data_IF_144570449043
#
_entry.id   IF_144570449043
#
_cell.length_a   1.000
_cell.length_b   1.000
_cell.length_c   1.000
_cell.angle_alpha   90.00
_cell.angle_beta   90.00
_cell.angle_gamma   90.00
#
_symmetry.space_group_name_H-M   'P 1'
#
loop_
_entity.id
_entity.type
_entity.pdbx_description
1 polymer ?
#
# COMPACT_ATOMS: atom_id res chain seq x y z
N UNK A 1 -10.91 -15.53 -1.21
CA UNK A 1 -10.69 -14.50 -2.10
C UNK A 1 -10.47 -13.18 -1.72
N UNK A 2 -9.38 -12.63 -2.28
CA UNK A 2 -9.18 -11.09 -1.48
C UNK A 2 -10.55 -9.91 -1.62
N UNK A 3 -10.08 -9.36 -0.12
CA UNK A 3 -11.28 -8.44 -0.23
C UNK A 3 -10.68 -6.88 -0.94
N UNK A 4 -11.41 -6.77 -1.45
CA UNK A 4 -11.40 -5.40 -2.26
C UNK A 4 -12.52 -4.42 -2.08
N UNK A 5 -12.28 -3.53 -1.50
CA UNK A 5 -12.92 -2.05 -1.13
C UNK A 5 -12.60 -1.09 -2.46
N UNK A 6 -13.65 -0.44 -2.79
CA UNK A 6 -13.22 0.46 -4.18
C UNK A 6 -14.40 1.99 -4.07
N UNK A 7 -13.65 2.68 -4.07
CA UNK A 7 -14.31 4.19 -4.12
C UNK A 7 -14.50 4.40 -5.74
N UNK A 8 -15.55 3.38 -6.08
CA UNK A 8 -15.70 3.23 -7.65
C UNK A 8 -15.78 4.58 -8.32
N UNK A 9 -16.45 5.69 -7.66
CA UNK A 9 -17.14 6.95 -8.30
C UNK A 9 -15.85 8.16 -8.32
N UNK A 10 -15.02 8.17 -7.28
CA UNK A 10 -14.33 8.64 -7.14
C UNK A 10 -13.24 8.20 -8.23
N UNK A 11 -12.57 7.36 -7.92
CA UNK A 11 -11.73 6.62 -9.24
C UNK A 11 -11.50 7.05 -10.40
N UNK A 12 -12.89 6.78 -10.97
CA UNK A 12 -13.55 6.95 -11.79
C UNK A 12 -13.52 8.51 -12.62
N UNK A 13 -14.13 8.97 -11.45
CA UNK A 13 -13.36 10.44 -11.69
C UNK A 13 -12.09 11.15 -11.76
N UNK A 14 -11.37 10.76 -10.86
CA UNK A 14 -10.03 10.92 -10.25
C UNK A 14 -9.16 10.15 -12.28
N UNK A 15 -9.69 9.20 -12.70
CA UNK A 15 -8.96 8.66 -14.21
C UNK A 15 -9.21 9.52 -15.11
N UNK A 16 -10.85 10.20 -15.53
CA UNK A 16 -11.09 10.83 -16.70
C UNK A 16 -10.38 12.43 -16.38
N UNK A 17 -10.19 12.97 -15.14
CA UNK A 17 -9.52 14.27 -14.91
C UNK A 17 -8.53 13.94 -15.37
N UNK A 18 -7.27 13.15 -14.58
CA UNK A 18 -6.02 13.13 -14.53
C UNK A 18 -5.21 12.37 -15.95
N UNK A 19 -5.98 11.20 -16.81
CA UNK A 19 -5.99 11.00 -17.79
C UNK A 19 -6.65 11.62 -18.83
N UNK A 20 -6.71 11.99 -18.92
CA UNK A 20 -8.41 13.07 -20.10
C UNK A 20 -8.35 11.46 -20.96
N UNK A 21 -9.00 10.84 -20.19
CA UNK A 21 -9.97 9.51 -20.94
C UNK A 21 -11.57 9.95 -20.59
N UNK A 22 -11.77 9.08 -21.94
CA UNK A 22 -13.37 8.77 -21.55
C UNK A 22 -14.18 7.72 -20.34
N UNK A 23 -15.29 8.64 -19.62
CA UNK A 23 -15.68 7.92 -18.55
C UNK A 23 -16.15 6.73 -18.90
N UNK A 24 -16.60 5.92 -20.53
CA UNK A 24 -16.81 4.40 -19.95
C UNK A 24 -15.74 3.87 -20.49
N UNK A 25 -14.44 4.60 -20.70
CA UNK A 25 -13.34 3.64 -20.81
C UNK A 25 -12.37 3.77 -19.54
N UNK A 26 -12.51 4.55 -19.02
CA UNK A 26 -12.41 5.19 -17.22
C UNK A 26 -13.23 3.40 -16.32
N UNK A 27 -14.05 3.76 -16.66
CA UNK A 27 -14.94 2.46 -15.69
C UNK A 27 -14.50 0.91 -16.48
N UNK A 28 -14.37 0.84 -17.42
CA UNK A 28 -14.06 -0.39 -18.16
C UNK A 28 -12.18 -0.44 -17.79
N UNK A 29 -11.52 -0.23 -17.67
CA UNK A 29 -10.09 0.22 -16.52
C UNK A 29 -10.51 -0.05 -15.38
N UNK A 30 -11.18 0.35 -14.78
CA UNK A 30 -11.36 0.29 -13.07
C UNK A 30 -12.32 -1.20 -12.79
N UNK A 31 -12.75 -1.65 -14.00
CA UNK A 31 -13.31 -2.59 -13.67
C UNK A 31 -12.86 -3.74 -13.84
N UNK A 32 -11.80 -4.13 -14.79
CA UNK A 32 -10.99 -4.81 -15.17
C UNK A 32 -9.66 -4.87 -13.75
N UNK A 33 -9.71 -3.78 -13.72
CA UNK A 33 -8.65 -3.69 -11.71
C UNK A 33 -9.12 -4.51 -11.20
N UNK A 34 -10.61 -4.42 -10.67
CA UNK A 34 -11.24 -4.72 -9.89
C UNK A 34 -11.07 -6.16 -9.61
N UNK A 35 -11.56 -6.57 -11.29
CA UNK A 35 -11.45 -8.07 -11.36
C UNK A 35 -11.08 -9.00 -11.34
N UNK A 36 -9.79 -8.32 -12.03
CA UNK A 36 -8.14 -9.37 -11.72
C UNK A 36 -7.31 -9.27 -10.59
N UNK A 37 -7.89 -7.97 -9.66
CA UNK A 37 -7.56 -8.60 -8.03
C UNK A 37 -8.15 -9.30 -7.18
N UNK A 38 -9.59 -9.51 -7.84
CA UNK A 38 -10.59 -10.27 -6.66
C UNK A 38 -10.55 -11.75 -7.11
N UNK A 39 -10.41 -12.16 -8.60
CA UNK A 39 -9.81 -13.23 -9.00
C UNK A 39 -8.46 -13.55 -9.05
N UNK A 40 -7.25 -12.84 -8.50
CA UNK A 40 -5.69 -13.61 -8.84
C UNK A 40 -5.45 -13.38 -7.54
N UNK A 41 -6.11 -12.46 -6.66
CA UNK A 41 -4.79 -12.15 -5.45
C UNK A 41 -5.35 -13.19 -4.45
N UNK A 42 -4.49 -14.19 -3.69
CA UNK A 42 -4.61 -14.52 -2.50
C UNK A 42 -5.52 -13.35 -1.46
N UNK A 43 -6.38 -14.47 -0.42
CA UNK A 43 -6.46 -13.82 0.85
C UNK A 43 -6.29 -13.01 1.66
N UNK A 44 -4.54 -13.56 1.70
CA UNK A 44 -3.74 -13.12 2.90
C UNK A 44 -2.51 -12.77 1.57
N UNK A 45 -2.63 -12.12 0.81
CA UNK A 45 -2.03 -11.61 -0.49
C UNK A 45 -1.23 -9.92 0.26
N UNK A 46 0.42 -9.65 -0.08
CA UNK A 46 0.42 -8.13 0.30
C UNK A 46 1.27 -7.55 -0.76
N UNK A 47 0.73 -6.64 -1.41
CA UNK A 47 1.53 -5.67 -2.85
C UNK A 47 2.02 -5.02 -1.80
N UNK A 48 2.77 -5.14 -0.70
CA UNK A 48 3.68 -3.98 0.14
C UNK A 48 4.58 -4.49 0.90
N UNK A 49 5.72 -4.54 1.44
CA UNK A 49 6.77 -4.26 2.75
C UNK A 49 6.44 -3.08 3.72
N UNK A 50 6.01 -1.99 3.01
CA UNK A 50 6.05 -0.79 3.73
C UNK A 50 5.24 -0.92 4.74
N UNK A 51 5.72 -0.34 5.85
CA UNK A 51 5.22 -0.30 7.46
C UNK A 51 3.81 0.74 7.22
N UNK A 52 3.43 1.43 6.04
CA UNK A 52 2.26 2.60 5.79
C UNK A 52 1.38 1.72 4.78
N UNK A 53 1.78 0.38 4.29
CA UNK A 53 1.22 -0.73 3.63
C UNK A 53 0.41 -0.06 2.29
N UNK A 54 0.35 1.24 1.84
CA UNK A 54 0.30 1.61 0.63
C UNK A 54 1.15 1.24 -0.62
N UNK A 55 0.60 1.05 -1.77
CA UNK A 55 0.82 0.60 -2.81
C UNK A 55 0.40 1.10 -4.07
N UNK A 56 0.88 0.80 -5.00
CA UNK A 56 0.48 0.68 -6.76
C UNK A 56 0.14 -0.07 -7.36
N UNK A 57 -1.30 -0.42 -8.08
CA UNK A 57 -1.61 -0.80 -9.15
C UNK A 57 -1.14 -0.19 -10.45
N UNK A 58 -0.68 -0.55 -11.12
CA UNK A 58 -0.41 0.26 -12.69
C UNK A 58 -1.29 -1.05 -13.44
N UNK A 59 -2.40 -0.43 -14.47
CA UNK A 59 -3.22 -0.87 -15.44
C UNK A 59 -2.21 -0.59 -16.92
N UNK A 60 -1.30 -1.50 -17.15
CA UNK A 60 -0.62 -1.44 -18.27
C UNK A 60 -1.02 -0.93 -19.37
N UNK A 61 -1.77 -1.48 -20.14
CA UNK A 61 -2.09 -0.65 -21.66
C UNK A 61 -2.43 0.63 -21.22
N UNK A 62 -3.47 1.29 -20.38
CA UNK A 62 -3.69 2.62 -20.14
C UNK A 62 -2.65 3.15 -19.48
N UNK A 63 -1.90 2.53 -18.59
CA UNK A 63 -1.13 3.61 -17.52
C UNK A 63 -1.43 4.01 -16.43
N UNK A 64 -2.55 3.73 -16.01
CA UNK A 64 -3.72 4.10 -15.08
C UNK A 64 -3.20 3.88 -13.67
N UNK A 65 -2.43 4.70 -12.61
CA UNK A 65 -1.86 4.35 -11.60
C UNK A 65 -3.18 4.72 -10.61
N UNK A 66 -3.28 3.38 -9.53
CA UNK A 66 -4.10 3.55 -8.52
C UNK A 66 -3.80 3.22 -7.20
N UNK A 67 -3.59 3.89 -6.42
CA UNK A 67 -3.31 3.99 -5.36
C UNK A 67 -4.36 2.99 -4.47
N UNK A 68 -4.03 2.12 -3.78
CA UNK A 68 -4.14 1.48 -2.50
C UNK A 68 -3.35 1.38 -1.11
N UNK A 69 -4.49 0.68 -0.75
CA UNK A 69 -3.38 0.40 1.10
C UNK A 69 -3.90 -0.55 1.33
N UNK A 70 -3.58 -1.76 2.10
CA UNK A 70 -3.82 -2.92 3.18
C UNK A 70 -3.95 -2.71 4.35
N UNK A 71 -4.76 -3.44 4.81
CA UNK A 71 -4.61 -2.86 6.81
C UNK A 71 -5.50 -4.17 7.09
N UNK A 72 -4.88 -5.05 8.14
CA UNK A 72 -5.84 -5.83 8.91
C UNK A 72 -7.50 -5.26 9.15
N UNK A 73 -8.20 -6.22 9.29
CA UNK A 73 -9.92 -6.01 9.85
C UNK A 73 -10.32 -5.96 11.07
N UNK A 74 -9.53 -4.85 12.08
CA UNK A 74 -9.45 -4.74 13.34
C UNK A 74 -9.60 -3.10 13.75
N UNK A 75 -10.73 -3.28 14.63
CA UNK A 75 -10.69 -1.75 15.40
C UNK A 75 -11.68 -0.72 14.85
N UNK A 76 -12.47 -1.09 13.64
CA UNK A 76 -13.57 -0.47 12.94
C UNK A 76 -14.81 -0.54 13.96
N UNK A 77 -15.19 -0.85 14.38
CA UNK A 77 -15.43 -1.31 15.89
C UNK A 77 -15.20 -0.26 17.41
N UNK A 78 -13.48 -0.19 17.34
CA UNK A 78 -13.43 0.97 17.79
C UNK A 78 -13.40 2.72 17.50
N UNK A 79 -13.36 2.49 16.33
CA UNK A 79 -13.63 3.70 15.73
C UNK A 79 -14.97 4.09 15.76
N UNK A 80 -15.85 3.25 15.21
CA UNK A 80 -17.28 3.63 15.10
C UNK A 80 -17.89 3.85 17.02
N UNK A 81 -17.77 3.05 18.04
CA UNK A 81 -17.63 3.76 19.01
C UNK A 81 -17.16 5.02 19.36
N UNK A 82 -16.06 5.57 19.17
CA UNK A 82 -15.65 6.92 19.19
C UNK A 82 -16.41 7.63 18.32
N UNK A 83 -16.71 7.59 17.33
CA UNK A 83 -17.56 8.48 16.52
C UNK A 83 -18.98 8.83 17.25
N UNK A 84 -19.18 7.70 17.64
CA UNK A 84 -20.89 6.97 18.11
C UNK A 84 -20.44 8.16 19.65
N UNK A 85 -19.73 8.15 20.25
CA UNK A 85 -20.17 9.03 21.64
C UNK A 85 -19.46 10.73 21.78
N UNK A 86 -18.65 10.81 20.14
CA UNK A 86 -18.60 12.18 19.99
C UNK A 86 -19.68 12.89 19.02
N UNK A 87 -20.66 12.38 18.57
CA UNK A 87 -21.67 12.70 17.74
C UNK A 87 -23.17 12.72 18.83
N UNK A 88 -22.94 11.93 19.77
CA UNK A 88 -23.76 11.83 21.31
C UNK A 88 -22.92 12.48 22.29
N UNK A 89 -22.18 13.64 22.46
CA UNK A 89 -21.53 14.62 23.53
C UNK A 89 -21.56 13.25 24.68
N UNK A 90 -21.01 12.55 24.38
CA UNK A 90 -20.59 11.26 25.70
C UNK A 90 -18.84 10.64 25.65
N UNK A 91 -18.20 11.45 25.12
CA UNK A 91 -16.85 11.53 25.33
C UNK A 91 -16.08 10.54 26.31
N UNK A 92 -16.73 11.46 27.21
CA UNK A 92 -16.09 11.27 28.91
C UNK A 92 -16.76 9.50 28.91
N UNK A 93 -17.47 8.70 28.10
CA UNK A 93 -17.88 7.74 28.43
C UNK A 93 -16.72 6.89 27.26
N UNK A 94 -15.97 7.11 27.26
CA UNK A 94 -14.80 6.42 26.53
C UNK A 94 -14.00 5.82 27.30
N UNK A 95 -13.70 4.49 27.31
CA UNK A 95 -12.72 3.48 28.33
C UNK A 95 -11.62 3.92 26.87
N UNK A 96 -10.57 4.14 27.39
CA UNK A 96 -9.34 4.02 26.16
C UNK A 96 -8.86 2.58 26.87
N UNK A 97 -8.87 1.89 28.32
CA UNK A 97 -8.23 1.33 28.23
C UNK A 97 -8.51 0.23 27.74
N UNK A 98 -9.89 0.02 27.82
CA UNK A 98 -10.57 -1.57 26.88
C UNK A 98 -10.49 -1.39 25.51
N UNK A 99 -10.47 -0.50 25.07
CA UNK A 99 -9.95 0.00 23.23
C UNK A 99 -8.17 -0.39 23.27
N UNK A 100 -7.43 -0.06 24.66
CA UNK A 100 -6.00 0.02 24.29
C UNK A 100 -6.09 -2.12 24.14
N UNK A 101 -6.57 -2.59 25.19
CA UNK A 101 -6.70 -4.07 24.97
C UNK A 101 -7.31 -5.06 23.81
N UNK A 102 -8.49 -4.60 23.01
CA UNK A 102 -9.07 -4.70 22.46
C UNK A 102 -8.05 -4.77 21.15
N UNK A 103 -6.97 -3.28 21.27
CA UNK A 103 -6.37 -3.50 20.00
C UNK A 103 -5.01 -4.11 20.01
N UNK A 104 -4.46 -4.61 21.64
CA UNK A 104 -3.58 -5.75 21.41
C UNK A 104 -3.92 -6.83 21.15
N UNK A 105 -4.91 -7.33 21.33
CA UNK A 105 -6.05 -8.14 20.56
C UNK A 105 -5.68 -8.90 19.86
N UNK A 106 -6.37 -7.31 18.77
CA UNK A 106 -6.05 -7.51 17.18
C UNK A 106 -4.57 -7.54 16.45
N UNK A 107 -4.14 -7.25 17.01
CA UNK A 107 -2.57 -7.03 16.80
C UNK A 107 -1.59 -8.60 17.04
N UNK A 108 -2.10 -9.32 17.98
CA UNK A 108 -1.67 -10.33 18.09
C UNK A 108 -2.22 -11.38 17.32
N UNK A 109 -3.97 -11.34 16.91
CA UNK A 109 -4.25 -11.71 15.93
C UNK A 109 -3.99 -11.81 14.57
N UNK A 110 -3.47 -13.16 14.26
CA UNK A 110 -2.53 -13.39 12.77
C UNK A 110 -3.84 -14.06 11.87
N UNK A 111 -4.71 -14.84 12.41
CA UNK A 111 -6.02 -15.46 11.37
C UNK A 111 -7.21 -13.51 10.93
N UNK A 112 -6.17 -12.34 11.23
CA UNK A 112 -7.17 -11.37 10.40
C UNK A 112 -7.37 -11.05 9.13
N UNK A 113 -8.54 -11.25 8.66
CA UNK A 113 -8.67 -10.61 7.17
C UNK A 113 -8.08 -9.40 6.69
N UNK A 114 -7.16 -9.73 5.55
CA UNK A 114 -6.52 -8.62 4.84
C UNK A 114 -7.42 -7.77 4.03
N UNK A 115 -7.87 -6.53 4.34
CA UNK A 115 -8.61 -5.68 3.93
C UNK A 115 -7.73 -4.85 2.52
N UNK A 116 -8.03 -4.48 1.05
CA UNK A 116 -7.06 -4.14 0.52
C UNK A 116 -8.61 -3.05 -0.20
N UNK A 117 -8.07 -1.39 -0.20
CA UNK A 117 -8.93 -0.65 -0.31
C UNK A 117 -7.88 0.17 -1.07
N UNK A 118 -9.02 0.21 -2.52
CA UNK A 118 -8.64 1.05 -3.63
C UNK A 118 -9.07 2.47 -3.73
N UNK A 119 -8.02 3.80 -3.33
CA UNK A 119 -8.26 4.96 -3.24
C UNK A 119 -8.66 5.79 -4.38
N UNK A 120 -7.43 5.95 -5.22
CA UNK A 120 -7.79 7.45 -5.66
C UNK A 120 -6.79 6.92 -7.32
N UNK A 121 -7.04 7.37 -8.23
CA UNK A 121 -6.07 7.37 -9.55
C UNK A 121 -5.10 8.66 -9.39
N UNK A 122 -3.76 8.39 -9.35
CA UNK A 122 -2.86 9.10 -9.09
C UNK A 122 -2.28 9.69 -10.58
N UNK A 123 -1.93 11.08 -10.45
CA UNK A 123 -1.73 11.82 -11.98
C UNK A 123 0.09 10.92 -12.44
N UNK A 124 0.07 10.29 -13.72
CA UNK A 124 1.47 9.67 -13.75
C UNK A 124 2.27 10.57 -13.41
N UNK A 125 2.85 12.32 -13.52
CA UNK A 125 3.81 12.62 -12.81
C UNK A 125 3.99 13.08 -11.52
N UNK A 126 3.32 12.86 -10.63
CA UNK A 126 2.71 13.54 -9.35
C UNK A 126 2.22 12.30 -8.25
N UNK A 127 2.52 10.90 -8.97
CA UNK A 127 1.95 9.54 -7.85
C UNK A 127 3.14 8.91 -7.31
N UNK A 128 3.36 9.65 -5.77
CA UNK A 128 4.34 9.50 -5.17
C UNK A 128 3.48 9.25 -3.58
N UNK A 129 4.13 8.43 -2.83
CA UNK A 129 3.63 8.21 -1.54
C UNK A 129 4.28 9.00 -0.94
N UNK A 130 3.69 9.76 -0.50
CA UNK A 130 4.11 11.35 0.44
C UNK A 130 5.13 11.05 1.66
N UNK A 131 4.71 9.61 2.06
CA UNK A 131 5.08 9.59 3.26
C UNK A 131 6.88 8.73 3.27
N UNK A 132 6.28 7.58 2.25
CA UNK A 132 7.86 7.13 2.36
C UNK A 132 8.61 7.86 1.82
N UNK A 133 8.26 9.02 0.71
CA UNK A 133 9.15 9.99 -0.03
C UNK A 133 9.80 10.42 1.35
N UNK A 134 9.06 10.94 2.64
CA UNK A 134 10.02 11.47 3.80
C UNK A 134 11.20 10.97 4.14
N UNK A 135 10.31 9.39 4.65
CA UNK A 135 11.33 8.81 5.29
C UNK A 135 12.13 8.48 4.52
N UNK A 136 12.53 8.18 3.02
CA UNK A 136 13.68 7.70 2.19
C UNK A 136 14.72 9.50 2.36
N UNK A 137 14.00 10.42 2.03
CA UNK A 137 14.80 12.00 2.63
C UNK A 137 15.25 12.13 3.97
N UNK A 138 14.77 11.36 4.33
CA UNK A 138 15.87 11.22 5.85
C UNK A 138 16.67 10.12 6.07
N UNK A 139 17.09 9.70 5.57
CA UNK A 139 17.77 8.50 5.43
C UNK A 139 18.63 8.98 4.29
N UNK A 140 18.28 9.23 3.37
CA UNK A 140 19.86 10.09 2.67
C UNK A 140 20.71 11.02 3.10
N UNK A 141 19.82 11.95 4.39
CA UNK A 141 20.46 12.72 4.79
C UNK A 141 21.71 12.16 6.10
N UNK A 142 20.72 10.68 6.23
CA UNK A 142 22.06 10.34 7.41
C UNK A 142 22.63 9.14 7.12
N UNK A 143 22.64 8.98 5.37
CA UNK A 143 23.46 7.96 4.99
C UNK A 143 24.79 8.35 4.62
N UNK A 144 25.71 8.29 4.93
CA UNK A 144 26.97 9.05 4.28
C UNK A 144 27.19 8.10 2.55
N UNK A 145 26.54 7.49 2.07
CA UNK A 145 26.31 7.06 0.87
C UNK A 145 26.39 7.60 0.00
N UNK A 146 27.18 7.54 -1.48
CA UNK A 146 27.02 8.13 -2.63
C UNK A 146 26.16 7.82 -3.63
N UNK A 147 25.20 7.00 -3.46
CA UNK A 147 23.85 6.36 -4.32
C UNK A 147 22.89 7.72 -4.89
N UNK A 148 23.21 8.14 -5.95
CA UNK A 148 22.22 9.24 -6.14
C UNK A 148 20.75 8.64 -6.55
N UNK A 149 20.01 8.77 -5.49
CA UNK A 149 18.69 8.14 -5.84
C UNK A 149 17.57 9.38 -5.66
N UNK A 150 16.65 9.19 -6.55
CA UNK A 150 15.56 10.51 -6.25
C UNK A 150 14.73 9.60 -5.47
N UNK A 151 13.94 10.54 -4.09
CA UNK A 151 12.98 9.98 -3.20
C UNK A 151 11.64 9.78 -4.07
N UNK A 152 11.32 10.36 -4.83
CA UNK A 152 10.30 10.27 -5.52
C UNK A 152 9.86 9.47 -6.31
N UNK A 153 11.27 8.79 -7.34
CA UNK A 153 11.06 7.56 -7.45
C UNK A 153 10.84 6.46 -7.10
N UNK A 154 11.26 5.91 -5.43
CA UNK A 154 11.06 5.17 -4.61
C UNK A 154 9.65 5.04 -3.90
N UNK A 155 9.11 6.40 -3.79
CA UNK A 155 7.69 6.38 -3.23
C UNK A 155 6.83 6.38 -4.76
N UNK A 156 7.05 6.01 -5.33
CA UNK A 156 6.17 6.15 -6.96
C UNK A 156 5.94 4.61 -7.71
N UNK A 157 6.50 4.03 -6.69
CA UNK A 157 6.98 2.44 -7.58
C UNK A 157 5.92 1.62 -7.92
N UNK A 158 5.66 1.19 -8.49
CA UNK A 158 4.57 0.12 -8.65
C UNK A 158 4.38 -1.10 -8.21
N UNK A 159 3.85 -1.79 -7.28
CA UNK A 159 3.89 -3.00 -6.51
C UNK A 159 3.09 -4.03 -6.90
N UNK A 160 2.25 -3.98 -7.81
CA UNK A 160 1.69 -4.91 -8.89
C UNK A 160 0.92 -4.12 -10.28
N UNK A 161 1.16 -4.71 -11.27
CA UNK A 161 0.58 -4.68 -12.79
C UNK A 161 -0.36 -5.49 -12.83
N UNK A 162 -1.16 -5.19 -14.21
CA UNK A 162 -2.38 -5.39 -14.33
C UNK A 162 -2.22 -5.90 -16.23
N UNK A 163 -1.98 -6.65 -16.45
CA UNK A 163 -1.55 -6.80 -18.14
C UNK A 163 -2.31 -8.12 -18.75
N UNK A 164 -3.31 -7.87 -19.53
CA UNK A 164 -4.35 -8.53 -19.91
C UNK A 164 -5.06 -9.53 -19.36
N UNK A 165 -5.87 -8.82 -17.93
CA UNK A 165 -7.06 -9.43 -17.29
C UNK A 165 -5.37 -10.71 -16.21
N UNK A 166 -4.17 -10.46 -16.30
CA UNK A 166 -3.44 -10.87 -15.30
C UNK A 166 -3.00 -9.87 -14.40
N UNK A 167 -2.63 -10.47 -13.43
CA UNK A 167 -1.82 -9.75 -12.08
C UNK A 167 -0.53 -10.31 -12.05
N UNK A 168 0.49 -8.91 -11.84
CA UNK A 168 1.86 -9.45 -11.79
C UNK A 168 2.11 -8.58 -10.60
N UNK A 169 3.03 -9.47 -9.92
CA UNK A 169 3.45 -8.63 -8.41
C UNK A 169 4.86 -8.39 -8.78
N UNK A 170 5.58 -7.36 -7.67
CA UNK A 170 6.88 -7.25 -7.86
C UNK A 170 7.54 -7.60 -6.87
N UNK A 171 8.79 -7.97 -7.65
CA UNK A 171 9.78 -8.79 -6.30
C UNK A 171 11.04 -7.72 -5.79
N UNK A 172 11.42 -8.21 -4.79
CA UNK A 172 12.26 -7.38 -3.84
C UNK A 172 13.79 -6.83 -5.14
N UNK A 173 14.17 -7.55 -5.96
CA UNK A 173 15.11 -7.22 -7.10
C UNK A 173 14.72 -6.09 -7.70
N UNK A 174 15.38 -5.27 -7.91
CA UNK A 174 15.42 -4.01 -8.55
C UNK A 174 16.80 -4.12 -8.95
N UNK A 175 17.08 -3.59 -10.04
CA UNK A 175 18.72 -3.08 -10.60
C UNK A 175 18.36 -1.41 -11.20
N UNK A 176 19.48 -1.12 -11.41
CA UNK A 176 19.70 0.79 -11.10
C UNK A 176 20.45 0.47 -12.28
N UNK A 177 20.58 1.00 -13.36
CA UNK A 177 21.26 1.37 -14.44
C UNK A 177 22.33 2.27 -13.76
N UNK A 178 23.63 2.24 -13.73
CA UNK A 178 24.55 2.98 -13.29
C UNK A 178 25.11 3.87 -14.46
N UNK A 179 25.03 3.93 -16.14
CA UNK A 179 25.10 4.73 -16.44
C UNK A 179 23.81 5.40 -17.13
N UNK A 180 22.76 5.06 -16.31
CA UNK A 180 21.83 6.37 -16.42
C UNK A 180 20.74 6.01 -15.19
N UNK A 181 20.90 6.62 -13.82
CA UNK A 181 20.47 6.54 -13.04
C UNK A 181 19.22 6.57 -12.85
N UNK A 182 18.36 7.46 -13.99
CA UNK A 182 16.84 7.21 -14.67
C UNK A 182 16.39 6.36 -14.22
N UNK A 183 17.13 5.35 -15.14
CA UNK A 183 16.33 4.26 -15.37
C UNK A 183 16.51 2.73 -14.06
N UNK A 184 15.52 2.14 -14.02
CA UNK A 184 15.30 1.08 -12.75
C UNK A 184 14.21 0.19 -13.65
N UNK A 185 15.15 -0.96 -13.22
CA UNK A 185 14.29 -2.35 -13.65
C UNK A 185 14.20 -3.09 -12.35
N UNK A 186 12.84 -3.44 -12.45
CA UNK A 186 12.20 -4.48 -11.73
C UNK A 186 11.10 -5.63 -12.41
N UNK A 187 11.40 -6.60 -11.30
CA UNK A 187 11.42 -8.22 -11.81
C UNK A 187 10.09 -7.90 -10.66
N UNK A 188 9.15 -8.70 -12.46
CA UNK A 188 7.62 -8.54 -11.88
C UNK A 188 7.24 -10.06 -11.84
N UNK A 189 6.77 -10.40 -11.26
CA UNK A 189 5.93 -12.55 -11.28
C UNK A 189 5.05 -12.41 -11.30
N UNK A 190 4.68 -13.42 -11.65
CA UNK A 190 2.79 -13.50 -11.75
C UNK A 190 2.02 -14.27 -10.88
N UNK A 191 0.83 -13.55 -10.51
CA UNK A 191 0.62 -13.84 -9.17
C UNK A 191 -0.72 -14.24 -9.12
N UNK A 192 -1.26 -15.58 -8.94
CA UNK A 192 -2.45 -16.47 -8.74
C UNK A 192 -3.03 -16.86 -7.65
N UNK A 193 -4.20 -17.39 -8.02
CA UNK A 193 -4.66 -17.69 -6.18
C UNK A 193 -3.98 -18.99 -5.26
N UNK A 194 -3.16 -19.52 -6.09
CA UNK A 194 -2.20 -20.33 -5.57
C UNK A 194 -0.84 -19.93 -4.51
N UNK A 195 -0.31 -18.50 -4.89
CA UNK A 195 0.64 -17.29 -5.07
C UNK A 195 1.24 -17.20 -6.41
N UNK A 196 2.91 -16.69 -6.02
CA UNK A 196 3.25 -16.55 -7.29
C UNK A 196 3.36 -18.31 -8.12
N UNK A 197 3.94 -17.66 -9.56
CA UNK A 197 3.79 -18.18 -10.49
C UNK A 197 5.23 -18.32 -10.60
N UNK A 198 6.54 -18.95 -10.14
CA UNK A 198 7.81 -19.27 -9.99
C UNK A 198 8.30 -19.28 -11.69
N UNK A 199 7.58 -19.62 -12.61
CA UNK A 199 8.12 -20.00 -14.00
C UNK A 199 7.45 -18.96 -15.08
N UNK A 200 6.59 -17.79 -14.53
CA UNK A 200 6.55 -16.40 -15.45
C UNK A 200 7.17 -15.42 -14.39
N UNK A 201 8.24 -14.64 -15.43
CA UNK A 201 8.73 -13.34 -14.99
C UNK A 201 8.59 -12.47 -15.98
N UNK A 202 8.42 -11.47 -15.75
CA UNK A 202 9.09 -10.09 -16.62
C UNK A 202 9.72 -9.22 -16.02
N UNK A 203 10.36 -8.24 -17.26
CA UNK A 203 11.22 -7.11 -16.35
C UNK A 203 10.54 -5.69 -17.40
N UNK A 204 10.54 -4.75 -15.96
CA UNK A 204 9.49 -3.56 -16.69
C UNK A 204 10.54 -2.46 -16.09
N UNK A 205 11.03 -1.65 -16.91
CA UNK A 205 11.59 -0.05 -17.10
C UNK A 205 10.73 0.90 -16.63
N UNK A 206 11.02 1.41 -15.00
CA UNK A 206 10.02 2.73 -14.79
C UNK A 206 11.23 3.35 -15.17
N UNK A 207 10.18 4.72 -15.46
CA UNK A 207 10.47 6.22 -15.58
C UNK A 207 10.86 7.13 -14.28
N UNK A 208 11.71 8.10 -14.19
CA UNK A 208 10.94 9.26 -13.42
C UNK A 208 9.67 10.18 -13.78
N UNK A 209 8.91 10.00 -14.89
CA UNK A 209 7.55 10.20 -15.22
C UNK A 209 6.60 9.12 -14.86
N UNK A 210 6.74 8.17 -13.94
CA UNK A 210 6.10 7.34 -13.31
C UNK A 210 4.94 6.00 -14.70
N UNK A 211 5.90 6.18 -15.86
CA UNK A 211 5.38 5.38 -17.01
C UNK A 211 6.31 4.04 -16.61
N UNK A 212 5.55 2.87 -16.90
CA UNK A 212 6.11 1.04 -16.48
C UNK A 212 6.19 0.81 -18.41
N UNK A 213 6.80 0.29 -18.90
CA UNK A 213 7.37 -0.08 -19.83
C UNK A 213 7.86 -1.59 -19.93
N UNK A 214 7.68 -2.64 -20.91
CA UNK A 214 7.70 -3.64 -20.55
C UNK A 214 9.11 -3.72 -21.38
N UNK A 215 10.29 -4.34 -20.88
CA UNK A 215 11.45 -4.56 -21.24
C UNK A 215 11.87 -6.15 -22.00
N UNK A 216 12.33 -6.06 -23.50
CA UNK A 216 12.50 -7.61 -23.48
C UNK A 216 13.49 -7.93 -22.60
N UNK A 217 13.23 -9.28 -22.47
CA UNK A 217 13.97 -10.27 -21.27
C UNK A 217 15.42 -10.19 -21.65
N UNK A 218 16.32 -9.23 -20.43
CA UNK A 218 17.63 -8.99 -20.61
C UNK A 218 18.43 -10.39 -21.63
N UNK A 219 19.37 -9.83 -22.46
CA UNK A 219 20.06 -10.96 -22.87
C UNK A 219 21.01 -10.82 -22.28
N UNK A 220 20.95 -12.20 -21.66
CA UNK A 220 21.33 -12.48 -20.42
C UNK A 220 21.37 -13.72 -19.43
N UNK A 221 20.09 -13.41 -19.15
CA UNK A 221 20.02 -14.72 -17.96
C UNK A 221 18.73 -15.70 -18.36
N UNK A 222 18.87 -16.19 -19.67
CA UNK A 222 18.46 -17.69 -20.23
C UNK A 222 18.41 -18.51 -19.11
N UNK A 223 17.60 -18.94 -18.49
CA UNK A 223 17.44 -20.30 -17.59
C UNK A 223 18.32 -20.94 -16.93
N UNK A 224 19.21 -19.77 -16.22
CA UNK A 224 19.97 -20.21 -15.27
C UNK A 224 19.43 -21.13 -14.11
N UNK A 225 19.11 -21.60 -13.47
CA UNK A 225 18.31 -21.62 -11.59
C UNK A 225 19.84 -21.37 -11.11
N UNK A 226 20.77 -20.45 -11.41
CA UNK A 226 21.42 -19.68 -10.45
C UNK A 226 21.07 -18.32 -10.58
N UNK A 227 20.71 -17.58 -11.36
CA UNK A 227 19.55 -16.58 -11.38
C UNK A 227 18.92 -16.20 -9.93
N UNK A 228 18.46 -17.24 -9.06
CA UNK A 228 17.48 -17.09 -8.26
C UNK A 228 18.08 -17.56 -7.13
N UNK A 229 18.11 -16.28 -6.11
CA UNK A 229 18.14 -16.81 -5.18
C UNK A 229 17.13 -17.54 -4.45
N UNK A 230 17.64 -18.46 -3.94
CA UNK A 230 16.84 -19.34 -3.03
C UNK A 230 16.66 -18.89 -2.22
N UNK A 231 15.72 -17.93 -1.70
CA UNK A 231 14.90 -17.91 0.06
C UNK A 231 14.51 -19.00 0.55
N UNK A 232 15.61 -20.03 1.03
CA UNK A 232 15.37 -21.34 1.66
C UNK A 232 14.07 -21.07 2.67
N UNK A 233 12.79 -21.50 2.07
CA UNK A 233 11.80 -21.46 3.68
C UNK A 233 12.17 -22.50 4.86
N UNK A 234 12.18 -21.66 5.93
CA UNK A 234 12.67 -22.65 7.29
C UNK A 234 11.74 -23.68 7.27
N UNK A 235 11.72 -25.31 7.16
CA UNK A 235 11.39 -26.10 7.34
C UNK A 235 9.88 -26.22 8.04
N UNK A 236 10.04 -25.35 9.09
CA UNK A 236 8.61 -25.78 10.44
C UNK A 236 8.37 -24.37 10.54
N UNK A 237 7.42 -23.58 9.12
CA UNK A 237 6.97 -22.71 9.65
C UNK A 237 5.53 -22.58 9.78
N UNK A 238 5.22 -23.49 10.54
CA UNK A 238 3.82 -23.87 11.30
C UNK A 238 3.44 -23.07 12.49
N UNK A 239 4.54 -22.33 13.30
CA UNK A 239 4.63 -21.77 14.56
C UNK A 239 5.85 -20.54 14.42
N UNK A 240 6.33 -20.19 13.35
CA UNK A 240 7.06 -19.00 13.02
C UNK A 240 6.33 -18.36 11.94
N UNK A 241 6.30 -17.44 12.35
CA UNK A 241 5.60 -16.07 11.03
C UNK A 241 6.18 -15.13 11.07
N UNK A 242 6.40 -14.83 9.65
CA UNK A 242 7.35 -13.52 9.05
C UNK A 242 6.54 -12.54 9.98
N UNK A 243 8.06 -11.69 10.65
CA UNK A 243 7.79 -10.31 10.77
C UNK A 243 6.82 -9.55 9.98
N UNK A 244 6.98 -9.90 9.01
CA UNK A 244 5.67 -9.21 8.22
C UNK A 244 4.99 -9.27 8.48
N UNK A 245 3.96 -10.17 9.23
CA UNK A 245 2.49 -10.49 9.71
C UNK A 245 2.34 -9.15 10.86
N UNK A 246 3.38 -8.73 11.58
CA UNK A 246 3.15 -7.63 12.34
C UNK A 246 3.29 -6.25 11.86
N UNK A 247 3.68 -5.97 10.52
CA UNK A 247 3.96 -4.98 9.82
C UNK A 247 2.90 -4.04 9.27
N UNK A 248 1.35 -4.69 8.86
CA UNK A 248 0.09 -4.47 8.58
C UNK A 248 -0.57 -3.43 9.60
N UNK A 249 -0.93 -2.56 9.44
CA UNK A 249 -1.18 -1.64 10.13
C UNK A 249 -2.95 -2.07 10.15
N UNK A 250 -3.77 -1.49 11.48
CA UNK A 250 -4.92 -2.08 11.51
C UNK A 250 -6.21 -0.97 10.83
N UNK A 251 -7.07 -1.41 11.04
CA UNK A 251 -8.83 0.01 11.03
C UNK A 251 -7.78 1.27 11.58
N UNK A 252 -7.16 1.22 12.87
CA UNK A 252 -7.13 2.33 13.43
C UNK A 252 -6.14 3.02 13.17
N UNK A 253 -4.81 2.44 12.50
CA UNK A 253 -3.55 3.26 12.40
C UNK A 253 -3.59 4.04 10.91
N UNK A 254 -4.75 3.02 9.63
CA UNK A 254 -5.25 3.39 8.49
C UNK A 254 -6.51 4.34 9.04
N UNK A 255 -7.20 4.87 9.89
CA UNK A 255 -7.77 6.15 10.04
C UNK A 255 -6.93 6.89 10.50
N UNK A 256 -6.29 7.03 11.54
CA UNK A 256 -5.11 7.76 12.01
C UNK A 256 -4.39 8.56 11.24
N UNK A 257 -3.85 7.74 10.34
CA UNK A 257 -3.11 8.72 9.12
C UNK A 257 -3.69 9.31 7.78
N UNK A 258 -5.21 8.93 7.99
CA UNK A 258 -5.76 9.35 7.14
C UNK A 258 -6.24 10.94 7.44
N UNK A 259 -6.07 10.84 8.92
CA UNK A 259 -6.95 12.36 10.00
C UNK A 259 -5.33 12.96 10.23
N UNK A 260 -4.42 12.56 10.51
CA UNK A 260 -3.41 13.28 10.56
C UNK A 260 -2.69 14.09 9.37
N UNK A 261 -2.87 13.15 8.12
CA UNK A 261 -2.85 13.48 6.58
C UNK A 261 -3.71 15.04 6.52
N UNK A 262 -4.33 14.97 6.70
CA UNK A 262 -5.20 16.04 6.55
C UNK A 262 -5.51 16.90 7.40
N UNK A 263 -4.81 16.79 8.69
CA UNK A 263 -4.38 17.92 9.44
C UNK A 263 -3.13 18.97 8.64
N UNK A 264 -2.24 17.88 8.71
CA UNK A 264 -0.70 18.42 7.52
C UNK A 264 -1.22 19.23 7.00
N UNK A 265 -1.95 18.77 5.78
CA UNK A 265 -2.14 18.86 4.11
C UNK A 265 -3.71 19.29 3.67
N UNK A 266 -3.87 19.36 4.35
CA UNK A 266 -5.64 20.23 4.51
C UNK A 266 -5.90 20.25 3.04
N UNK A 267 -4.95 21.18 2.16
CA UNK A 267 -5.46 21.86 0.99
C UNK A 267 -4.92 20.79 -0.07
N UNK A 268 -3.90 20.04 0.11
CA UNK A 268 -4.04 18.68 -0.70
C UNK A 268 -4.87 17.77 -0.49
N UNK A 269 -5.32 17.43 0.22
CA UNK A 269 -6.43 16.29 0.95
C UNK A 269 -7.75 16.52 0.03
N UNK A 270 -7.75 15.51 -0.34
CA UNK A 270 -9.73 15.09 -1.06
C UNK A 270 -10.56 15.95 -0.43
N UNK A 271 -10.91 15.26 1.20
CA UNK A 271 -11.74 15.30 2.20
C UNK A 271 -11.65 16.74 2.74
N UNK A 272 -10.21 17.90 2.09
CA UNK A 272 -9.92 19.00 2.72
C UNK A 272 -9.98 18.76 4.25
N UNK A 273 -10.05 20.02 4.75
CA UNK A 273 -9.90 20.95 6.02
C UNK A 273 -10.56 19.65 6.93
N UNK A 274 -10.09 18.93 8.31
CA UNK A 274 -10.98 18.00 9.21
C UNK A 274 -12.27 19.18 9.87
N UNK A 275 -12.90 18.24 9.91
CA UNK A 275 -14.42 19.13 10.37
C UNK A 275 -14.15 18.80 12.01
N UNK A 276 -14.78 19.47 13.03
CA UNK A 276 -14.57 19.69 14.47
C UNK A 276 -14.92 18.06 14.96
N UNK A 277 -16.28 17.60 15.01
CA UNK A 277 -15.60 16.09 15.25
C UNK A 277 -14.97 15.17 15.09
N UNK A 278 -13.78 15.32 13.64
CA UNK A 278 -12.68 14.42 13.22
C UNK A 278 -11.49 15.27 14.03
N UNK A 279 -11.74 16.83 14.13
CA UNK A 279 -10.27 16.96 15.28
C UNK A 279 -10.58 16.30 16.54
N UNK A 280 -11.70 16.05 17.14
CA UNK A 280 -11.79 15.27 18.56
C UNK A 280 -11.63 13.56 18.05
N UNK A 281 -11.90 12.84 17.07
CA UNK A 281 -11.49 11.88 16.69
C UNK A 281 -10.32 11.72 16.70
N UNK A 282 -9.66 12.32 15.92
CA UNK A 282 -7.75 12.63 15.67
C UNK A 282 -7.07 12.58 16.75
N UNK A 283 -7.63 13.71 18.03
CA UNK A 283 -7.08 13.71 19.47
C UNK A 283 -7.10 12.35 20.08
N UNK A 284 -8.08 11.42 20.15
CA UNK A 284 -8.79 10.61 21.35
C UNK A 284 -7.84 9.18 20.52
N UNK A 285 -7.62 8.88 19.22
CA UNK A 285 -6.73 7.65 18.37
C UNK A 285 -5.41 8.33 18.59
N UNK A 286 -4.97 9.55 18.62
CA UNK A 286 -3.46 9.70 19.06
C UNK A 286 -2.53 9.54 20.79
N UNK A 287 -4.08 9.57 21.80
CA UNK A 287 -4.17 8.96 22.38
C UNK A 287 -4.34 7.43 22.84
N UNK A 288 -5.18 6.92 22.33
CA UNK A 288 -5.30 5.53 21.97
C UNK A 288 -3.63 5.08 21.91
N UNK A 289 -3.16 5.58 20.75
CA UNK A 289 -1.95 4.65 20.22
C UNK A 289 -0.69 5.19 21.51
N UNK A 290 -0.66 6.20 21.43
CA UNK A 290 0.18 6.75 22.94
C UNK A 290 0.05 5.69 24.12
N UNK A 291 -1.29 5.62 24.91
CA UNK A 291 -1.21 4.73 25.54
C UNK A 291 -0.99 3.16 25.67
N UNK A 292 -1.31 2.99 24.13
CA UNK A 292 -1.14 1.11 23.62
C UNK A 292 0.81 1.31 23.21
N UNK A 293 1.27 2.10 23.00
CA UNK A 293 3.22 2.45 23.10
C UNK A 293 3.74 2.03 24.67
N UNK A 294 3.20 3.33 25.34
CA UNK A 294 3.62 2.70 26.52
C UNK A 294 3.35 1.66 27.42
N UNK A 295 2.35 0.85 26.97
CA UNK A 295 1.88 -0.55 27.64
C UNK A 295 3.05 -1.66 26.90
N UNK A 296 3.05 -1.70 25.47
CA UNK A 296 4.02 -2.08 24.80
C UNK A 296 5.57 -1.94 25.18
N UNK A 297 5.85 -0.89 25.22
CA UNK A 297 7.72 -0.27 25.34
C UNK A 297 8.37 -0.46 26.89
N UNK A 298 7.24 -0.64 27.74
CA UNK A 298 7.22 -0.45 29.17
C UNK A 298 7.88 0.97 29.77
N UNK A 299 7.13 2.15 28.89
CA UNK A 299 7.99 3.66 29.16
C UNK A 299 7.06 4.11 30.12
#
# INVERSE_FOLDING_TARGET
>A
MAYIIVNENHIINQIVQRYKLEIEYAKSILKEIVATLKQQAPDDWRFTISPSARFFVVHLPSQVKILGFSYKEAGADIVRAIQKSIKNNTIHNINLDRFVNMYLEALNNSNLKIIHHLRTAYPKEKGEIGEEKRIISSLKRELSHIILFQEKKFSSRPNALIIKGQLWVRQQYNWIDMRNYNKEYFLFKQLTPKGIDETKRKIFLYTINGDVKEEADLPGCRHSFNCFLTISKPENSGNFRTDSYWSLPTYIDRRLLDLEFREREAERAEEGLLKKDEIVELYILRNLIERLRQKIYKT
#
